data_IF_771445421177
#
_entry.id   IF_771445421177
#
_cell.length_a   1.000
_cell.length_b   1.000
_cell.length_c   1.000
_cell.angle_alpha   90.00
_cell.angle_beta   90.00
_cell.angle_gamma   90.00
#
_symmetry.space_group_name_H-M   'P 1'
#
loop_
_entity.id
_entity.type
_entity.pdbx_description
1 polymer ?
#
# COMPACT_ATOMS: atom_id res chain seq x y z
N UNK A 1 -36.69 -16.30 -5.08
CA UNK A 1 -35.67 -15.32 -6.56
C UNK A 1 -36.37 -16.34 -7.52
N UNK A 2 -37.06 -15.17 -8.52
CA UNK A 2 -37.49 -15.90 -9.93
C UNK A 2 -35.91 -15.85 -11.34
N UNK A 3 -36.13 -17.05 -11.36
CA UNK A 3 -35.15 -17.32 -12.57
C UNK A 3 -34.89 -16.42 -13.99
N UNK A 4 -33.67 -16.26 -13.92
CA UNK A 4 -33.67 -15.01 -14.71
C UNK A 4 -33.60 -15.55 -16.56
N UNK A 5 -35.00 -15.65 -17.27
CA UNK A 5 -35.53 -16.17 -18.46
C UNK A 5 -34.21 -16.13 -19.40
N UNK A 6 -33.37 -14.96 -19.52
CA UNK A 6 -32.75 -14.23 -20.37
C UNK A 6 -31.41 -13.89 -20.24
N UNK A 7 -30.22 -14.11 -20.62
CA UNK A 7 -28.87 -13.48 -20.74
C UNK A 7 -28.88 -11.68 -20.31
N UNK A 8 -29.93 -11.52 -21.27
CA UNK A 8 -30.48 -9.94 -21.75
C UNK A 8 -31.15 -9.12 -20.28
N UNK A 9 -31.67 -10.34 -20.18
CA UNK A 9 -32.66 -9.65 -18.43
C UNK A 9 -31.73 -9.77 -17.79
N UNK A 10 -30.81 -10.51 -17.38
CA UNK A 10 -29.58 -10.49 -16.51
C UNK A 10 -29.06 -9.26 -16.38
N UNK A 11 -28.76 -8.90 -18.06
CA UNK A 11 -27.34 -7.85 -18.21
C UNK A 11 -28.55 -6.33 -17.36
N UNK A 12 -29.66 -6.21 -18.07
CA UNK A 12 -30.66 -5.47 -17.64
C UNK A 12 -31.00 -4.72 -16.32
N UNK A 13 -30.88 -5.75 -15.32
CA UNK A 13 -31.10 -5.82 -13.76
C UNK A 13 -29.80 -5.91 -13.65
N UNK A 14 -28.78 -6.21 -13.46
CA UNK A 14 -27.12 -5.69 -13.41
C UNK A 14 -27.17 -4.23 -13.55
N UNK A 15 -27.38 -3.80 -14.90
CA UNK A 15 -27.27 -2.09 -15.09
C UNK A 15 -28.12 -1.55 -14.04
N UNK A 16 -29.47 -1.87 -14.16
CA UNK A 16 -30.19 -1.19 -12.99
C UNK A 16 -29.67 -1.33 -11.33
N UNK A 17 -29.28 -2.20 -11.06
CA UNK A 17 -28.43 -2.56 -9.57
C UNK A 17 -27.13 -1.35 -9.58
N UNK A 18 -26.63 -1.29 -9.98
CA UNK A 18 -25.05 -0.94 -10.48
C UNK A 18 -25.60 0.60 -10.58
N UNK A 19 -26.40 1.41 -11.48
CA UNK A 19 -26.60 2.62 -11.63
C UNK A 19 -27.14 3.01 -10.05
N UNK A 20 -28.47 1.94 -9.55
CA UNK A 20 -29.00 2.19 -8.58
C UNK A 20 -27.66 2.83 -7.06
N UNK A 21 -26.79 1.55 -6.98
CA UNK A 21 -25.66 1.65 -6.13
C UNK A 21 -24.69 3.16 -6.32
N UNK A 22 -24.37 3.37 -7.58
CA UNK A 22 -23.34 4.11 -7.82
C UNK A 22 -24.44 5.58 -7.76
N UNK A 23 -25.49 5.86 -7.90
CA UNK A 23 -26.15 6.91 -7.62
C UNK A 23 -26.19 7.39 -6.06
N UNK A 24 -26.59 6.12 -5.56
CA UNK A 24 -26.53 5.82 -3.41
C UNK A 24 -24.87 6.34 -3.16
N UNK A 25 -23.83 6.56 -4.07
CA UNK A 25 -22.41 6.42 -3.27
C UNK A 25 -22.66 8.15 -3.66
N UNK A 26 -22.68 8.11 -5.13
CA UNK A 26 -22.79 10.08 -5.42
C UNK A 26 -23.36 11.01 -4.44
N UNK A 27 -24.71 10.75 -4.34
CA UNK A 27 -25.25 11.37 -3.83
C UNK A 27 -24.83 11.95 -1.77
N UNK A 28 -24.05 10.37 -1.57
CA UNK A 28 -23.34 10.61 -0.37
C UNK A 28 -22.11 11.36 -0.12
N UNK A 29 -21.49 10.45 -1.37
CA UNK A 29 -20.09 12.09 -1.03
C UNK A 29 -20.64 13.07 -1.61
N UNK A 30 -21.86 13.74 -1.97
CA UNK A 30 -21.98 15.49 -2.12
C UNK A 30 -22.79 16.03 -0.74
N UNK A 31 -23.49 14.91 0.22
CA UNK A 31 -23.48 14.87 1.47
C UNK A 31 -22.49 15.14 2.44
N UNK A 32 -21.42 14.10 1.96
CA UNK A 32 -20.08 13.86 2.95
C UNK A 32 -19.26 15.54 2.62
N UNK A 33 -19.63 15.98 1.25
CA UNK A 33 -18.50 16.81 1.10
C UNK A 33 -19.40 18.53 1.81
N UNK A 34 -20.30 18.16 1.69
CA UNK A 34 -21.49 19.44 2.15
C UNK A 34 -21.74 19.32 3.87
N UNK A 35 -21.13 18.44 4.47
CA UNK A 35 -21.33 18.30 5.61
C UNK A 35 -19.28 18.71 6.39
N UNK A 36 -18.60 17.83 5.30
CA UNK A 36 -17.37 18.36 5.65
C UNK A 36 -17.04 19.75 5.85
N UNK A 37 -17.54 20.37 4.61
CA UNK A 37 -17.18 22.07 4.41
C UNK A 37 -18.06 22.68 5.45
N UNK A 38 -19.26 22.58 6.26
CA UNK A 38 -19.77 23.11 7.34
C UNK A 38 -18.87 22.83 8.40
N UNK A 39 -18.25 21.90 8.96
CA UNK A 39 -17.20 21.32 9.80
C UNK A 39 -16.34 22.41 9.97
N UNK A 40 -15.53 22.25 8.47
CA UNK A 40 -14.37 23.45 8.55
C UNK A 40 -14.78 24.97 8.51
N UNK A 41 -15.98 25.27 8.35
CA UNK A 41 -16.38 26.68 8.92
C UNK A 41 -16.49 26.52 10.32
N UNK A 42 -17.24 26.13 10.46
CA UNK A 42 -17.52 25.76 12.38
C UNK A 42 -16.13 25.77 13.15
N UNK A 43 -15.36 24.82 12.67
CA UNK A 43 -13.98 24.96 13.30
C UNK A 43 -13.14 26.71 12.98
N UNK A 44 -13.20 27.03 11.64
CA UNK A 44 -13.20 28.26 11.56
C UNK A 44 -13.28 29.40 12.57
N UNK A 45 -15.12 29.53 12.83
CA UNK A 45 -15.78 29.87 13.64
C UNK A 45 -15.63 29.91 15.19
N UNK A 46 -14.66 28.58 15.49
CA UNK A 46 -14.64 28.15 16.46
C UNK A 46 -15.71 28.08 17.38
N UNK A 47 -16.85 27.34 16.35
CA UNK A 47 -17.88 27.07 16.88
C UNK A 47 -18.21 25.80 17.30
N UNK A 48 -18.75 24.92 18.23
CA UNK A 48 -19.65 23.60 17.98
C UNK A 48 -20.31 23.32 16.58
N UNK A 49 -20.48 21.81 16.70
CA UNK A 49 -20.11 21.68 15.04
C UNK A 49 -21.35 20.18 15.42
N UNK A 50 -22.27 20.06 15.47
CA UNK A 50 -22.90 19.14 16.49
C UNK A 50 -23.93 17.91 15.06
N UNK A 51 -23.74 18.49 13.91
CA UNK A 51 -24.29 17.34 12.75
C UNK A 51 -24.06 16.00 12.83
N UNK A 52 -25.16 14.91 12.62
CA UNK A 52 -24.80 13.69 12.09
C UNK A 52 -23.56 13.60 11.05
N UNK A 53 -22.81 13.08 10.70
CA UNK A 53 -22.27 12.29 9.87
C UNK A 53 -22.99 11.83 8.70
N UNK A 54 -22.69 11.98 7.30
CA UNK A 54 -23.74 10.96 6.92
C UNK A 54 -23.65 9.85 6.82
N UNK A 55 -24.42 8.47 6.78
CA UNK A 55 -24.32 6.85 6.61
C UNK A 55 -24.19 6.94 5.19
N UNK A 56 -22.72 5.32 5.41
CA UNK A 56 -22.27 5.11 3.80
C UNK A 56 -23.50 4.24 3.44
N UNK A 57 -23.30 4.25 2.33
CA UNK A 57 -24.43 3.39 1.91
C UNK A 57 -24.34 2.11 2.02
N UNK A 58 -24.76 1.10 2.14
CA UNK A 58 -24.73 -0.59 2.75
C UNK A 58 -23.37 -1.21 1.73
N UNK A 59 -22.82 -2.20 1.59
CA UNK A 59 -22.45 -2.74 0.87
C UNK A 59 -23.28 -4.08 -0.38
N UNK A 60 -22.89 -3.87 -0.98
CA UNK A 60 -23.55 -4.13 -2.44
C UNK A 60 -23.08 -5.80 -3.01
N UNK A 61 -23.53 -6.96 -2.70
CA UNK A 61 -22.63 -8.22 -3.31
C UNK A 61 -23.65 -8.73 -4.56
N UNK A 62 -22.78 -9.04 -5.58
CA UNK A 62 -23.58 -9.46 -7.00
C UNK A 62 -22.91 -10.83 -7.12
N UNK A 63 -23.98 -11.36 -7.37
CA UNK A 63 -23.43 -12.83 -7.32
C UNK A 63 -23.91 -13.07 -9.19
N UNK A 64 -22.86 -13.38 -9.82
CA UNK A 64 -22.93 -13.24 -11.32
C UNK A 64 -22.17 -14.10 -12.16
N UNK A 65 -22.39 -14.74 -13.22
CA UNK A 65 -21.52 -15.71 -13.57
C UNK A 65 -20.29 -14.57 -14.19
N UNK A 66 -19.35 -15.52 -14.47
CA UNK A 66 -18.74 -15.02 -15.61
C UNK A 66 -18.79 -14.57 -16.69
N UNK A 67 -18.56 -13.97 -17.85
CA UNK A 67 -18.44 -13.24 -18.98
C UNK A 67 -20.19 -13.12 -19.68
N UNK A 68 -20.84 -12.10 -18.06
CA UNK A 68 -21.95 -11.44 -18.38
C UNK A 68 -22.24 -10.26 -18.72
N UNK A 69 -20.29 -9.67 -18.76
CA UNK A 69 -20.00 -8.24 -18.82
C UNK A 69 -20.01 -7.39 -17.68
N UNK A 70 -20.21 -7.64 -16.79
CA UNK A 70 -20.05 -7.01 -15.35
C UNK A 70 -19.13 -6.22 -15.08
N UNK A 71 -18.09 -6.19 -15.58
CA UNK A 71 -17.07 -5.02 -15.60
C UNK A 71 -16.98 -4.27 -17.07
N UNK A 72 -17.15 -4.15 -17.97
CA UNK A 72 -17.62 -3.53 -19.13
C UNK A 72 -18.93 -2.60 -18.28
N UNK A 73 -20.14 -3.44 -18.04
CA UNK A 73 -21.66 -2.43 -17.73
C UNK A 73 -20.45 -1.46 -16.70
N UNK A 74 -19.54 -1.75 -15.58
CA UNK A 74 -19.24 -0.70 -14.77
C UNK A 74 -18.08 0.55 -15.12
N UNK A 75 -17.34 -0.21 -16.31
CA UNK A 75 -16.64 0.95 -16.81
C UNK A 75 -17.44 2.15 -17.76
N UNK A 76 -18.64 1.63 -18.59
CA UNK A 76 -19.84 2.03 -19.23
C UNK A 76 -19.93 3.05 -18.19
N UNK A 77 -21.13 2.81 -16.90
CA UNK A 77 -21.32 3.75 -15.92
C UNK A 77 -20.63 4.40 -15.08
N UNK A 78 -19.51 4.24 -15.36
CA UNK A 78 -18.19 5.15 -14.41
C UNK A 78 -17.85 5.97 -15.59
N UNK A 79 -17.49 5.69 -16.38
CA UNK A 79 -17.30 6.55 -17.44
C UNK A 79 -18.30 7.74 -17.83
N UNK A 80 -19.40 7.87 -17.31
CA UNK A 80 -20.70 8.67 -17.65
C UNK A 80 -20.62 9.51 -16.28
N UNK A 81 -20.69 9.07 -15.34
CA UNK A 81 -20.63 9.56 -13.88
C UNK A 81 -19.76 10.31 -13.54
N UNK A 82 -18.49 10.04 -13.90
CA UNK A 82 -16.99 10.30 -13.35
C UNK A 82 -16.90 10.31 -11.60
N UNK A 83 -17.75 9.11 -11.23
CA UNK A 83 -18.11 9.01 -10.02
C UNK A 83 -16.58 8.37 -8.98
N UNK A 84 -15.90 8.80 -8.37
CA UNK A 84 -14.90 8.39 -7.65
C UNK A 84 -14.49 7.09 -7.13
N UNK A 85 -13.79 6.35 -8.08
CA UNK A 85 -14.25 4.70 -8.26
C UNK A 85 -12.48 3.73 -8.06
N UNK A 86 -12.32 2.81 -7.20
CA UNK A 86 -11.28 2.02 -6.96
C UNK A 86 -12.10 0.51 -7.80
N UNK A 87 -11.56 0.32 -8.43
CA UNK A 87 -11.63 -1.18 -9.48
C UNK A 87 -10.76 -2.00 -9.03
N UNK A 88 -10.66 -2.85 -8.39
CA UNK A 88 -9.47 -3.93 -7.87
C UNK A 88 -10.09 -5.64 -8.68
N UNK A 89 -8.51 -5.64 -8.90
CA UNK A 89 -8.88 -7.09 -10.08
C UNK A 89 -7.94 -8.14 -9.70
N UNK A 90 -8.22 -9.56 -10.02
CA UNK A 90 -7.25 -10.28 -9.79
C UNK A 90 -5.90 -10.21 -10.30
N UNK A 91 -5.52 -9.82 -11.65
CA UNK A 91 -4.53 -10.04 -12.11
C UNK A 91 -4.34 -8.03 -12.93
N UNK A 92 -3.30 -8.38 -13.61
CA UNK A 92 -3.33 -6.72 -14.11
C UNK A 92 -3.24 -6.48 -15.50
N UNK A 93 -3.93 -7.40 -16.46
CA UNK A 93 -4.31 -7.67 -17.68
C UNK A 93 -6.49 -7.58 -17.34
N UNK A 94 -6.80 -7.75 -16.25
CA UNK A 94 -7.93 -7.67 -16.12
C UNK A 94 -8.01 -5.90 -15.88
N UNK A 95 -6.92 -5.49 -15.13
CA UNK A 95 -7.13 -3.66 -15.03
C UNK A 95 -6.83 -3.03 -16.19
N UNK A 96 -6.38 -3.79 -16.78
CA UNK A 96 -5.68 -2.68 -18.25
C UNK A 96 -6.66 -3.12 -19.07
N UNK A 97 -7.73 -4.05 -19.22
CA UNK A 97 -9.02 -4.56 -20.09
C UNK A 97 -10.04 -3.10 -19.27
N UNK A 98 -10.08 -3.36 -18.12
CA UNK A 98 -11.16 -2.07 -17.30
C UNK A 98 -10.89 -0.47 -17.87
N UNK A 99 -9.41 -0.56 -17.53
CA UNK A 99 -9.16 0.94 -17.95
C UNK A 99 -9.63 1.18 -19.54
N UNK A 100 -9.08 0.27 -20.34
CA UNK A 100 -9.57 0.19 -21.95
C UNK A 100 -10.64 0.30 -21.97
N UNK A 101 -12.19 -0.52 -21.37
CA UNK A 101 -13.14 -0.57 -21.69
C UNK A 101 -13.86 1.40 -21.09
N UNK A 102 -13.32 1.46 -20.03
CA UNK A 102 -13.28 3.21 -19.79
C UNK A 102 -13.22 3.54 -20.72
N UNK A 103 -12.19 4.16 -21.16
CA UNK A 103 -11.83 4.68 -22.46
C UNK A 103 -12.27 4.56 -23.73
N UNK A 104 -13.17 3.69 -23.92
CA UNK A 104 -13.95 3.24 -25.31
C UNK A 104 -15.29 3.57 -24.58
N UNK A 105 -15.59 3.95 -23.75
CA UNK A 105 -16.87 4.56 -23.10
C UNK A 105 -16.52 5.84 -22.72
N UNK A 106 -15.62 6.80 -23.44
CA UNK A 106 -15.13 8.03 -23.41
C UNK A 106 -14.95 8.56 -21.75
N UNK A 107 -14.99 7.66 -20.91
CA UNK A 107 -14.13 7.97 -19.64
C UNK A 107 -12.61 7.96 -19.77
N UNK A 108 -12.22 8.51 -18.74
CA UNK A 108 -10.95 8.44 -18.33
C UNK A 108 -10.60 7.58 -16.83
N UNK A 109 -9.35 7.06 -17.05
CA UNK A 109 -8.91 5.81 -15.92
C UNK A 109 -7.50 6.01 -15.67
N UNK A 110 -7.27 5.40 -14.60
CA UNK A 110 -5.67 5.51 -14.01
C UNK A 110 -5.34 4.17 -14.25
N UNK A 111 -4.79 3.13 -14.69
CA UNK A 111 -4.31 1.98 -14.44
C UNK A 111 -3.16 2.02 -13.42
N UNK A 112 -3.52 1.46 -12.07
CA UNK A 112 -2.08 1.93 -11.06
C UNK A 112 -1.37 0.31 -11.27
N UNK A 113 -0.29 0.53 -11.10
CA UNK A 113 1.10 0.06 -10.83
C UNK A 113 1.73 0.44 -9.70
N UNK A 114 2.13 -0.65 -8.86
CA UNK A 114 3.25 -0.78 -7.70
C UNK A 114 4.36 -0.29 -8.92
N UNK A 115 5.85 0.20 -7.64
CA UNK A 115 6.84 0.41 -8.47
C UNK A 115 7.85 -0.50 -9.20
N UNK A 116 8.23 -0.44 -10.57
CA UNK A 116 8.66 -1.12 -10.96
C UNK A 116 10.12 -1.29 -10.56
N UNK A 117 10.74 -2.76 -10.79
CA UNK A 117 11.80 -2.99 -10.47
C UNK A 117 13.04 -3.03 -11.22
N UNK A 118 12.64 -3.28 -12.64
CA UNK A 118 13.52 -3.53 -13.87
C UNK A 118 13.94 -2.18 -14.48
N UNK A 119 15.08 -1.94 -14.79
CA UNK A 119 15.00 -0.80 -15.55
C UNK A 119 14.20 -0.87 -17.01
N UNK A 120 13.70 0.13 -17.53
CA UNK A 120 12.85 0.47 -18.70
C UNK A 120 11.27 0.53 -18.29
N UNK A 121 10.89 -0.42 -17.51
CA UNK A 121 10.05 -0.90 -16.84
C UNK A 121 8.91 0.45 -16.01
N UNK A 122 7.65 0.52 -17.18
CA UNK A 122 6.92 2.01 -16.39
C UNK A 122 7.03 2.16 -14.57
N UNK A 123 7.47 3.49 -14.72
CA UNK A 123 7.43 3.83 -13.46
C UNK A 123 8.26 3.11 -12.37
N UNK A 124 9.24 2.70 -13.00
CA UNK A 124 10.61 2.22 -12.40
C UNK A 124 11.62 2.95 -11.24
N UNK A 125 11.89 2.63 -10.26
CA UNK A 125 12.24 3.25 -9.09
C UNK A 125 13.99 3.26 -9.41
N UNK A 126 14.58 4.50 -9.67
CA UNK A 126 16.37 4.42 -9.71
C UNK A 126 16.85 4.14 -8.40
N UNK A 127 16.10 4.25 -6.68
CA UNK A 127 16.65 3.49 -5.46
C UNK A 127 15.96 2.46 -5.09
N UNK A 128 15.34 1.31 -6.34
CA UNK A 128 14.65 0.51 -5.51
C UNK A 128 15.58 -0.66 -4.68
N UNK A 129 16.76 -0.72 -4.96
CA UNK A 129 17.90 -1.26 -4.19
C UNK A 129 17.90 -1.00 -3.09
N UNK A 130 18.13 0.16 -3.00
CA UNK A 130 18.35 1.05 -1.54
C UNK A 130 17.55 0.75 -0.86
N UNK A 131 16.13 0.73 -1.30
CA UNK A 131 14.46 0.57 -0.86
C UNK A 131 14.86 -0.79 -0.13
N UNK A 132 15.05 -1.61 -0.86
CA UNK A 132 15.04 -2.71 -0.69
C UNK A 132 15.98 -3.72 0.26
N UNK A 133 17.38 -2.76 0.41
CA UNK A 133 18.57 -3.13 1.34
C UNK A 133 17.60 -2.43 2.70
N UNK A 134 17.47 -1.39 3.17
CA UNK A 134 16.29 -0.51 3.76
C UNK A 134 14.96 -1.16 4.47
N UNK A 135 14.23 -2.07 3.58
CA UNK A 135 13.62 -2.70 4.00
C UNK A 135 13.75 -3.99 5.04
N UNK A 136 15.19 -5.25 4.21
CA UNK A 136 15.49 -6.11 4.92
C UNK A 136 15.92 -5.86 6.18
N UNK A 137 16.37 -4.21 6.48
CA UNK A 137 17.02 -3.60 7.41
C UNK A 137 16.31 -3.11 8.68
N UNK A 138 14.86 -3.01 8.20
CA UNK A 138 13.79 -2.69 8.67
C UNK A 138 14.08 -1.04 8.99
N UNK A 139 15.00 -0.75 8.69
CA UNK A 139 15.87 0.93 9.01
C UNK A 139 14.56 1.88 8.85
N UNK A 140 14.27 2.24 7.52
CA UNK A 140 13.55 3.20 7.03
C UNK A 140 12.60 2.48 6.64
N UNK A 141 11.14 3.09 7.10
CA UNK A 141 9.66 3.32 6.36
C UNK A 141 9.87 4.26 4.49
N UNK A 142 9.61 3.37 3.85
CA UNK A 142 9.71 3.61 2.58
C UNK A 142 9.22 4.76 1.78
N UNK A 143 8.53 5.96 2.62
CA UNK A 143 8.25 6.81 2.38
C UNK A 143 9.40 8.05 2.84
N UNK A 144 10.18 7.46 3.79
CA UNK A 144 11.25 8.85 3.92
C UNK A 144 12.56 8.39 3.94
N UNK A 145 12.37 7.34 2.55
CA UNK A 145 13.58 7.28 1.76
C UNK A 145 13.09 8.57 -0.06
N UNK A 146 11.70 8.19 -0.17
CA UNK A 146 11.95 9.48 -1.23
C UNK A 146 11.55 10.68 -0.92
N UNK A 147 11.55 10.86 0.58
CA UNK A 147 11.40 12.34 0.96
C UNK A 147 13.08 12.79 0.66
N UNK A 148 14.03 12.14 0.64
CA UNK A 148 15.25 11.94 0.64
C UNK A 148 15.96 12.05 -0.79
N UNK A 149 15.18 11.86 -1.43
CA UNK A 149 15.81 10.74 -3.05
C UNK A 149 15.76 12.39 -4.02
N UNK A 150 16.67 12.33 -4.45
CA UNK A 150 16.99 13.88 -5.56
C UNK A 150 15.97 13.75 -6.70
N UNK A 151 15.68 12.54 -7.24
CA UNK A 151 14.62 11.71 -8.13
C UNK A 151 13.46 12.42 -8.24
N UNK A 152 13.41 12.03 -6.42
CA UNK A 152 11.66 12.54 -5.97
C UNK A 152 11.66 14.05 -5.56
N UNK A 153 12.83 14.29 -5.38
CA UNK A 153 12.93 15.96 -4.59
C UNK A 153 12.44 17.21 -6.23
N UNK A 154 13.35 16.29 -7.65
CA UNK A 154 13.03 17.01 -8.93
C UNK A 154 11.72 16.87 -9.02
N UNK A 155 10.92 16.05 -8.87
CA UNK A 155 9.31 15.65 -9.50
C UNK A 155 8.73 16.76 -8.62
N UNK A 156 8.97 16.77 -7.03
CA UNK A 156 8.18 17.73 -6.21
C UNK A 156 8.24 19.05 -6.62
N UNK A 157 9.93 19.76 -6.78
CA UNK A 157 10.01 20.42 -7.11
C UNK A 157 9.39 21.55 -8.47
N UNK A 158 9.88 20.59 -9.44
CA UNK A 158 8.91 20.84 -10.74
C UNK A 158 7.59 20.66 -10.46
N UNK A 159 6.60 19.97 -9.83
CA UNK A 159 5.31 20.00 -10.03
C UNK A 159 4.71 21.66 -9.02
N UNK A 160 5.76 21.99 -8.33
CA UNK A 160 4.96 22.93 -7.02
C UNK A 160 5.31 24.02 -8.10
N UNK A 161 6.66 24.21 -8.83
CA UNK A 161 7.22 25.23 -9.95
C UNK A 161 5.75 25.12 -10.79
N UNK A 162 5.33 24.52 -11.19
CA UNK A 162 4.31 24.30 -12.42
C UNK A 162 2.93 24.88 -11.44
N UNK A 163 2.46 24.34 -10.41
CA UNK A 163 1.21 25.34 -9.40
C UNK A 163 1.43 26.68 -9.12
N UNK A 164 2.49 26.92 -9.29
CA UNK A 164 2.79 28.55 -7.90
C UNK A 164 2.67 28.24 -7.29
N UNK A 165 3.51 27.48 -6.29
CA UNK A 165 3.34 27.80 -4.72
C UNK A 165 4.97 27.58 -4.50
N UNK A 166 4.75 28.85 -4.49
CA UNK A 166 6.32 29.45 -3.73
C UNK A 166 6.99 28.78 -2.15
N UNK A 167 5.64 28.53 -1.45
CA UNK A 167 6.10 28.61 0.10
C UNK A 167 6.49 27.29 -0.24
N UNK A 168 6.19 26.18 -0.95
CA UNK A 168 6.60 24.28 -1.07
C UNK A 168 7.32 24.87 -1.50
N UNK A 169 7.40 25.76 -2.54
CA UNK A 169 8.92 25.39 -3.45
C UNK A 169 10.43 25.95 -2.57
N UNK A 170 10.32 26.79 -1.71
CA UNK A 170 11.16 27.45 -1.26
C UNK A 170 11.51 25.95 0.22
N UNK A 171 10.46 25.37 0.65
CA UNK A 171 10.08 24.29 1.58
C UNK A 171 11.37 22.86 0.67
N UNK A 172 11.10 23.11 -0.41
CA UNK A 172 11.34 21.85 -0.92
C UNK A 172 13.17 21.99 -1.50
N UNK A 173 13.28 23.78 -1.73
CA UNK A 173 14.78 23.62 -1.97
C UNK A 173 15.72 24.05 -0.75
N UNK A 174 14.92 23.94 0.47
CA UNK A 174 15.71 23.86 1.68
C UNK A 174 16.24 22.60 1.99
N UNK A 175 15.40 21.76 1.36
CA UNK A 175 15.67 19.84 1.44
C UNK A 175 16.89 20.00 0.59
N UNK A 176 16.68 20.13 -0.38
CA UNK A 176 17.53 19.68 -1.53
C UNK A 176 19.18 20.27 -1.19
N UNK A 177 19.06 21.52 -0.65
CA UNK A 177 20.95 22.48 -0.30
C UNK A 177 20.89 22.15 1.23
N UNK A 178 20.30 21.60 2.11
CA UNK A 178 20.44 20.70 3.27
C UNK A 178 21.00 19.52 2.54
N UNK A 179 20.62 18.18 1.96
CA UNK A 179 20.77 17.26 1.26
C UNK A 179 22.49 17.31 0.61
N UNK A 180 22.73 18.82 0.16
CA UNK A 180 23.96 18.72 -1.13
C UNK A 180 23.43 18.34 -2.56
N UNK A 181 22.47 18.67 -2.96
CA UNK A 181 21.68 17.71 -4.51
C UNK A 181 21.48 19.54 -5.15
N UNK A 182 22.31 20.81 -4.84
CA UNK A 182 21.96 21.74 -5.34
C UNK A 182 21.99 21.77 -6.94
N UNK A 183 23.43 21.30 -7.22
CA UNK A 183 24.04 20.90 -8.75
C UNK A 183 23.49 19.78 -9.04
N UNK A 184 23.25 18.98 -8.75
CA UNK A 184 23.13 17.26 -9.29
C UNK A 184 21.46 17.21 -9.60
N UNK A 185 20.50 18.06 -9.18
CA UNK A 185 19.45 17.80 -9.02
C UNK A 185 18.73 18.48 -10.57
N UNK A 186 19.48 19.68 -11.54
CA UNK A 186 19.21 20.36 -12.67
C UNK A 186 19.71 19.17 -13.33
N UNK A 187 20.38 18.00 -13.29
CA UNK A 187 20.63 16.83 -14.14
C UNK A 187 20.18 15.77 -14.11
N UNK A 188 19.21 15.56 -12.65
CA UNK A 188 18.57 14.53 -12.08
C UNK A 188 17.29 14.23 -12.90
N UNK A 189 17.11 13.29 -13.69
CA UNK A 189 15.77 12.75 -13.75
C UNK A 189 14.31 12.86 -12.64
N UNK A 190 13.21 13.47 -13.54
CA UNK A 190 12.17 13.14 -12.38
C UNK A 190 11.84 11.73 -11.89
N UNK A 191 11.00 11.82 -11.20
CA UNK A 191 10.76 10.48 -10.40
C UNK A 191 9.05 9.81 -11.06
N UNK A 192 9.37 9.24 -11.91
CA UNK A 192 7.84 8.97 -12.45
C UNK A 192 7.00 7.99 -11.75
N UNK A 193 7.48 7.70 -10.60
CA UNK A 193 6.44 6.88 -9.42
C UNK A 193 6.10 8.01 -8.94
N UNK A 194 6.52 9.02 -8.52
CA UNK A 194 5.82 9.74 -7.75
C UNK A 194 4.81 10.56 -8.55
N UNK A 195 4.97 10.76 -9.85
CA UNK A 195 4.39 11.59 -10.72
C UNK A 195 3.02 10.66 -10.79
N UNK A 196 3.52 9.62 -11.03
CA UNK A 196 2.45 8.04 -11.23
C UNK A 196 1.37 8.12 -10.20
N UNK A 197 2.08 8.24 -8.53
CA UNK A 197 1.10 8.44 -7.45
C UNK A 197 0.68 9.46 -7.09
N UNK A 198 1.14 10.48 -7.98
CA UNK A 198 -0.06 11.82 -7.58
C UNK A 198 -1.15 12.13 -8.61
N UNK A 199 -1.11 11.48 -9.79
CA UNK A 199 -1.96 11.21 -10.76
C UNK A 199 -3.05 10.31 -10.35
N UNK A 200 -2.66 9.04 -10.09
CA UNK A 200 -3.55 8.38 -9.59
C UNK A 200 -4.12 8.60 -8.53
N UNK A 201 -3.80 9.38 -7.73
CA UNK A 201 -4.60 9.85 -6.54
C UNK A 201 -5.34 10.79 -6.73
N UNK A 202 -5.41 11.95 -7.78
CA UNK A 202 -6.35 12.66 -8.62
C UNK A 202 -6.82 12.37 -10.00
N UNK A 203 -6.59 10.94 -10.24
CA UNK A 203 -7.94 10.02 -11.24
C UNK A 203 -9.15 9.80 -10.12
N UNK A 204 -10.48 10.35 -10.96
CA UNK A 204 -11.18 10.04 -10.27
C UNK A 204 -11.68 8.27 -10.54
N UNK A 205 -11.29 7.96 -11.72
CA UNK A 205 -11.46 6.34 -11.79
C UNK A 205 -10.00 6.07 -12.15
N UNK A 206 -9.84 4.64 -10.84
CA UNK A 206 -8.39 3.85 -11.09
C UNK A 206 -8.97 2.54 -10.80
N UNK A 207 -8.13 1.64 -11.64
CA UNK A 207 -8.28 0.63 -11.32
C UNK A 207 -6.88 -0.26 -10.90
N UNK A 208 -6.43 -1.14 -10.05
CA UNK A 208 -5.69 -1.91 -9.32
C UNK A 208 -5.62 -3.66 -9.16
N UNK A 209 -4.34 -3.87 -9.34
CA UNK A 209 -4.62 -5.49 -8.56
C UNK A 209 -4.97 -5.75 -7.61
N UNK A 210 -5.25 -6.61 -6.87
CA UNK A 210 -5.46 -6.81 -5.12
C UNK A 210 -4.52 -6.52 -4.23
N UNK A 211 -3.32 -7.24 -4.72
CA UNK A 211 -2.33 -6.77 -4.28
C UNK A 211 -1.67 -5.25 -3.89
N UNK A 212 -2.00 -4.45 -4.44
CA UNK A 212 -1.48 -3.26 -4.96
C UNK A 212 -2.60 -2.35 -3.88
N UNK A 213 -3.66 -3.08 -3.20
CA UNK A 213 -4.68 -1.86 -2.67
C UNK A 213 -4.10 -1.10 -1.79
N UNK A 214 -4.49 -0.04 -1.50
CA UNK A 214 -3.91 0.46 -0.27
C UNK A 214 -4.69 2.00 0.18
N UNK A 215 -5.11 2.29 1.70
CA UNK A 215 -5.74 3.03 2.26
C UNK A 215 -5.91 4.69 1.24
N UNK A 216 -4.82 5.01 0.56
CA UNK A 216 -4.39 6.14 -0.22
C UNK A 216 -5.05 5.95 -1.69
N UNK A 217 -5.53 4.77 -1.95
CA UNK A 217 -6.23 4.51 -3.37
C UNK A 217 -7.42 4.15 -2.98
N UNK A 218 -7.69 4.01 -2.18
CA UNK A 218 -9.13 4.03 -1.57
C UNK A 218 -9.91 5.48 -1.20
N UNK A 219 -9.20 6.46 -1.40
CA UNK A 219 -9.23 8.02 -1.64
C UNK A 219 -8.86 8.23 -2.63
N UNK A 220 -9.58 9.51 -2.82
CA UNK A 220 -9.52 10.38 -3.88
C UNK A 220 -9.29 11.49 -3.64
N UNK A 221 -8.07 12.30 -4.59
CA UNK A 221 -8.18 13.64 -4.45
C UNK A 221 -8.06 14.74 -5.43
N UNK A 222 -9.07 15.61 -5.06
CA UNK A 222 -9.02 16.83 -6.57
C UNK A 222 -7.80 16.88 -7.17
N UNK A 223 -7.62 17.22 -8.50
CA UNK A 223 -6.19 17.80 -8.84
C UNK A 223 -6.08 19.18 -8.47
N UNK A 224 -4.51 19.32 -7.84
CA UNK A 224 -3.89 20.42 -7.30
C UNK A 224 -3.69 21.35 -8.66
N UNK A 225 -4.95 22.31 -9.35
CA UNK A 225 -4.34 23.01 -10.17
C UNK A 225 -3.25 24.63 -9.72
N UNK A 226 -3.72 24.90 -8.36
CA UNK A 226 -3.40 26.43 -8.23
C UNK A 226 -2.67 26.34 -6.87
N UNK A 227 -1.65 27.36 -6.41
CA UNK A 227 -1.31 27.30 -4.85
C UNK A 227 -2.63 27.92 -3.86
N UNK A 228 -4.03 27.53 -4.44
CA UNK A 228 -4.57 28.00 -3.57
C UNK A 228 -5.11 26.68 -2.88
N UNK A 229 -4.93 25.60 -3.53
CA UNK A 229 -5.38 24.14 -4.21
C UNK A 229 -4.63 22.90 -3.31
N UNK A 230 -3.92 23.48 -2.68
CA UNK A 230 -2.56 22.19 -1.96
C UNK A 230 -3.38 21.41 -1.21
N UNK A 231 -4.77 21.79 -0.37
CA UNK A 231 -5.05 20.68 0.28
C UNK A 231 -6.39 19.82 -0.04
N UNK A 232 -6.27 19.91 -1.22
CA UNK A 232 -7.93 19.58 -1.19
C UNK A 232 -8.30 18.43 -0.39
N UNK A 233 -9.93 18.29 0.20
CA UNK A 233 -10.15 17.31 1.00
C UNK A 233 -10.32 15.72 0.15
N UNK A 234 -10.08 15.11 1.00
CA UNK A 234 -9.78 13.45 0.94
C UNK A 234 -10.84 13.03 0.83
N UNK A 235 -11.54 12.67 -0.50
CA UNK A 235 -12.64 12.00 -0.64
C UNK A 235 -12.93 10.57 -0.61
N UNK A 236 -13.43 9.56 -0.08
CA UNK A 236 -13.57 8.15 -0.25
C UNK A 236 -13.13 7.99 -1.86
N UNK A 237 -13.56 6.73 -2.34
CA UNK A 237 -13.41 6.02 -3.36
C UNK A 237 -14.56 4.70 -3.14
N UNK A 238 -15.60 4.68 -4.22
CA UNK A 238 -16.46 3.37 -3.97
C UNK A 238 -15.30 2.34 -4.63
N UNK A 239 -14.96 1.45 -3.73
CA UNK A 239 -14.37 0.47 -4.04
C UNK A 239 -14.78 -0.88 -4.73
N UNK A 240 -14.99 -1.32 -6.00
CA UNK A 240 -15.14 -2.05 -6.54
C UNK A 240 -14.11 -3.33 -6.36
N UNK A 241 -14.92 -4.52 -6.10
CA UNK A 241 -13.86 -5.64 -5.83
C UNK A 241 -14.30 -6.86 -6.79
N UNK A 242 -13.93 -6.83 -8.21
CA UNK A 242 -14.01 -8.11 -9.24
C UNK A 242 -13.34 -9.60 -9.21
N UNK A 243 -14.09 -10.56 -9.07
CA UNK A 243 -13.82 -11.87 -8.64
C UNK A 243 -13.44 -11.57 -7.16
N UNK A 244 -13.64 -12.70 -6.31
CA UNK A 244 -13.06 -12.90 -5.09
C UNK A 244 -11.48 -12.90 -5.05
N UNK A 245 -11.17 -11.90 -3.90
CA UNK A 245 -9.88 -12.10 -3.87
C UNK A 245 -9.49 -13.40 -2.84
N UNK A 246 -8.41 -14.16 -3.45
CA UNK A 246 -8.03 -15.27 -2.68
C UNK A 246 -7.74 -14.95 -1.28
N UNK A 247 -8.67 -14.67 -0.39
CA UNK A 247 -8.74 -14.97 1.25
C UNK A 247 -7.87 -16.17 1.78
N UNK A 248 -7.69 -16.72 1.33
CA UNK A 248 -6.67 -17.73 1.59
C UNK A 248 -5.16 -17.92 0.89
N UNK A 249 -4.04 -17.48 0.85
CA UNK A 249 -2.89 -17.84 0.27
C UNK A 249 -2.50 -18.93 1.15
N UNK A 250 -1.93 -19.82 0.14
CA UNK A 250 -1.47 -20.99 0.96
C UNK A 250 0.31 -20.78 1.09
N UNK A 251 0.72 -20.11 1.91
CA UNK A 251 2.10 -20.16 2.20
C UNK A 251 2.77 -21.41 2.01
N UNK A 252 3.49 -21.76 0.96
CA UNK A 252 4.36 -23.38 0.90
C UNK A 252 5.26 -22.76 1.70
N UNK A 253 6.18 -23.46 3.22
CA UNK A 253 7.73 -23.23 4.16
C UNK A 253 8.09 -24.06 3.63
N UNK A 254 9.67 -23.81 3.02
CA UNK A 254 10.08 -25.16 3.10
C UNK A 254 11.15 -25.31 3.65
N UNK A 255 12.13 -26.39 3.55
CA UNK A 255 13.07 -26.79 4.81
C UNK A 255 14.33 -25.67 4.47
N UNK A 256 14.12 -25.27 3.33
CA UNK A 256 15.04 -24.29 2.41
C UNK A 256 14.74 -22.82 3.37
N UNK A 257 13.26 -22.70 3.52
CA UNK A 257 13.03 -21.52 4.17
C UNK A 257 13.62 -21.35 5.49
N UNK A 258 13.44 -22.32 6.41
CA UNK A 258 14.30 -22.06 7.78
C UNK A 258 15.34 -22.23 7.60
N UNK A 259 15.85 -22.87 7.16
CA UNK A 259 17.34 -22.94 6.96
C UNK A 259 17.57 -21.33 6.43
N UNK A 260 17.05 -20.55 5.99
CA UNK A 260 17.45 -19.04 5.52
C UNK A 260 17.12 -18.21 7.06
N UNK A 261 15.78 -18.63 7.48
CA UNK A 261 15.32 -17.90 8.20
C UNK A 261 16.37 -18.01 9.85
N UNK A 262 17.22 -19.49 10.22
CA UNK A 262 17.94 -19.65 10.81
C UNK A 262 19.21 -19.25 10.71
N UNK A 263 19.71 -18.82 9.98
CA UNK A 263 21.05 -18.34 9.13
C UNK A 263 21.07 -16.61 9.92
N UNK A 264 19.69 -16.19 9.38
CA UNK A 264 19.44 -14.48 9.82
C UNK A 264 19.28 -14.41 11.61
N UNK A 265 19.19 -15.60 12.25
CA UNK A 265 19.45 -15.46 13.64
C UNK A 265 20.27 -14.97 14.13
N UNK A 266 21.18 -15.54 14.10
CA UNK A 266 22.93 -15.18 14.64
C UNK A 266 22.97 -13.67 14.83
N UNK A 267 22.95 -13.32 13.43
CA UNK A 267 22.65 -11.75 12.86
C UNK A 267 21.79 -11.02 13.85
N UNK A 268 20.66 -11.29 13.82
CA UNK A 268 19.56 -10.81 14.15
C UNK A 268 19.59 -10.39 15.98
N UNK A 269 19.96 -11.80 16.78
CA UNK A 269 20.60 -11.77 18.04
C UNK A 269 21.59 -10.40 18.45
N UNK A 270 22.61 -10.33 17.78
CA UNK A 270 23.84 -9.73 17.71
C UNK A 270 23.00 -8.52 17.74
N UNK A 271 22.63 -8.01 16.28
CA UNK A 271 21.93 -6.62 16.44
C UNK A 271 20.92 -6.30 17.24
N UNK A 272 20.38 -7.18 18.38
CA UNK A 272 19.01 -6.69 19.55
C UNK A 272 20.02 -6.82 20.34
N UNK A 273 21.30 -7.40 20.76
CA UNK A 273 21.97 -7.04 22.22
C UNK A 273 22.84 -5.72 21.70
N UNK A 274 23.64 -4.98 19.98
CA UNK A 274 24.10 -3.86 19.94
C UNK A 274 23.13 -2.86 20.50
N UNK A 275 21.67 -2.97 19.96
CA UNK A 275 20.27 -2.06 20.03
C UNK A 275 20.63 -1.66 21.84
N UNK A 276 20.55 -2.76 22.86
CA UNK A 276 19.88 -2.76 23.60
C UNK A 276 21.16 -2.32 24.56
N UNK A 277 22.35 -2.49 24.41
CA UNK A 277 23.84 -1.84 24.45
C UNK A 277 23.36 -0.01 24.10
N UNK A 278 23.57 -0.06 22.96
CA UNK A 278 23.31 1.39 22.77
C UNK A 278 21.67 1.99 23.52
N UNK A 279 21.19 1.59 23.60
CA UNK A 279 19.58 2.22 24.47
C UNK A 279 19.85 1.89 26.06
N UNK A 280 20.73 1.04 26.51
CA UNK A 280 21.01 1.17 28.02
C UNK A 280 22.40 2.76 27.86
N UNK A 281 23.15 2.86 27.19
CA UNK A 281 24.21 4.17 27.01
C UNK A 281 23.53 5.23 26.94
N UNK A 282 22.41 5.46 25.86
CA UNK A 282 21.60 6.76 25.84
C UNK A 282 20.80 6.95 27.44
N UNK A 283 20.23 6.10 28.14
CA UNK A 283 20.28 6.15 28.99
C UNK A 283 20.37 6.59 29.90
N UNK A 284 21.92 6.54 30.34
CA UNK A 284 22.76 6.84 31.18
C UNK A 284 23.54 8.15 31.01
N UNK A 285 23.18 8.72 29.85
CA UNK A 285 23.73 9.56 29.23
C UNK A 285 22.35 10.80 29.18
N UNK A 286 20.82 10.55 29.15
CA UNK A 286 20.17 10.97 29.18
C UNK A 286 20.16 11.95 30.72
N UNK A 287 19.98 13.05 30.52
CA UNK A 287 19.34 14.58 31.85
C UNK A 287 17.94 14.78 31.16
N UNK A 288 17.63 14.12 30.25
CA UNK A 288 16.01 15.07 30.25
C UNK A 288 15.07 14.04 30.48
N UNK A 289 14.11 14.07 30.90
CA UNK A 289 13.01 13.22 31.69
C UNK A 289 12.62 12.10 30.05
N UNK A 290 12.11 13.13 28.98
CA UNK A 290 12.04 12.98 27.74
C UNK A 290 12.89 11.67 27.19
N UNK A 291 14.24 12.43 26.88
CA UNK A 291 15.02 11.23 26.85
C UNK A 291 15.22 9.69 27.34
N UNK A 292 15.02 10.04 28.35
CA UNK A 292 14.93 8.40 29.61
C UNK A 292 13.86 7.86 28.93
N UNK A 293 12.49 8.66 28.96
CA UNK A 293 11.58 7.83 28.77
C UNK A 293 12.00 7.10 27.21
N UNK A 294 12.08 7.64 26.03
CA UNK A 294 12.58 7.00 24.92
C UNK A 294 13.98 6.28 24.96
N UNK A 295 14.73 6.30 26.03
CA UNK A 295 15.97 5.73 25.64
C UNK A 295 14.78 4.08 26.85
N UNK A 296 14.26 4.32 27.79
CA UNK A 296 13.40 3.34 28.14
C UNK A 296 12.92 2.42 27.11
N UNK A 297 11.95 2.92 26.27
CA UNK A 297 10.85 2.40 25.70
C UNK A 297 12.00 1.86 24.36
N UNK A 298 13.21 1.82 23.65
CA UNK A 298 14.24 1.54 23.18
C UNK A 298 14.50 0.24 23.78
N UNK A 299 15.11 0.55 25.09
CA UNK A 299 15.47 -0.92 25.60
C UNK A 299 14.64 -2.22 25.97
N UNK A 300 13.24 -1.78 26.00
CA UNK A 300 12.21 -2.51 25.96
C UNK A 300 11.71 -3.33 24.93
N UNK A 301 11.87 -2.73 23.70
CA UNK A 301 12.08 -2.68 22.20
C UNK A 301 13.26 -3.66 22.05
N UNK A 302 14.28 -3.71 22.29
CA UNK A 302 15.45 -4.13 22.25
C UNK A 302 15.35 -5.74 22.70
N UNK A 303 14.57 -5.18 24.28
CA UNK A 303 14.96 -6.89 25.21
C UNK A 303 13.53 -7.61 24.57
N UNK A 304 12.23 -7.51 24.08
CA UNK A 304 11.08 -7.98 23.06
C UNK A 304 11.67 -8.52 21.80
N UNK A 305 12.56 -7.95 21.08
CA UNK A 305 13.33 -8.50 20.28
C UNK A 305 14.49 -9.25 20.25
N UNK A 306 15.09 -9.54 20.90
CA UNK A 306 15.97 -10.17 21.71
C UNK A 306 15.27 -11.67 22.17
N UNK A 307 14.15 -11.63 22.85
CA UNK A 307 13.61 -12.47 23.39
C UNK A 307 12.67 -13.32 22.42
N UNK A 308 12.32 -12.44 21.05
CA UNK A 308 11.44 -13.27 20.12
C UNK A 308 12.52 -14.19 19.23
N UNK A 309 13.78 -13.43 19.11
CA UNK A 309 15.19 -14.11 18.23
C UNK A 309 15.59 -15.30 19.05
N UNK A 310 15.30 -15.31 20.49
CA UNK A 310 15.56 -16.35 21.21
C UNK A 310 14.97 -17.76 20.91
N UNK A 311 13.46 -17.40 21.19
CA UNK A 311 12.75 -18.27 20.89
C UNK A 311 12.25 -18.35 19.73
N UNK A 312 12.47 -17.89 18.67
CA UNK A 312 12.93 -18.46 17.25
C UNK A 312 13.63 -19.48 17.24
N UNK A 313 15.06 -18.93 17.27
CA UNK A 313 15.99 -20.18 17.34
C UNK A 313 16.11 -21.39 18.21
N UNK A 314 15.16 -21.66 19.03
CA UNK A 314 14.91 -22.83 19.76
C UNK A 314 13.36 -23.52 18.86
N UNK A 315 12.59 -22.40 17.75
CA UNK A 315 11.59 -23.31 17.74
C UNK A 315 11.96 -23.71 16.16
N UNK A 316 12.54 -22.88 15.30
CA UNK A 316 12.82 -23.38 13.99
C UNK A 316 13.56 -24.98 13.31
N UNK A 317 14.27 -25.06 14.70
CA UNK A 317 15.02 -26.30 14.66
C UNK A 317 13.77 -27.59 14.82
N UNK A 318 12.58 -27.04 15.68
CA UNK A 318 11.56 -28.36 16.24
C UNK A 318 11.09 -28.32 14.38
N UNK A 319 10.64 -27.00 13.95
CA UNK A 319 9.43 -26.85 12.54
C UNK A 319 10.53 -27.24 11.57
N UNK A 320 11.87 -27.22 11.19
CA UNK A 320 12.70 -28.09 10.33
C UNK A 320 12.20 -29.51 10.66
N UNK A 321 12.28 -30.27 12.22
CA UNK A 321 12.31 -31.85 11.70
C UNK A 321 10.74 -32.11 11.86
N UNK A 322 10.03 -31.69 12.60
CA UNK A 322 8.83 -32.04 12.29
C UNK A 322 8.25 -31.68 10.71
N UNK A 323 8.50 -30.80 9.91
CA UNK A 323 8.41 -30.61 8.39
C UNK A 323 8.70 -31.72 7.54
N UNK A 324 10.33 -32.66 7.97
CA UNK A 324 11.38 -33.48 7.70
C UNK A 324 10.18 -34.49 7.67
N UNK A 325 9.84 -34.98 9.38
CA UNK A 325 8.88 -36.24 9.44
C UNK A 325 7.69 -36.00 8.66
N UNK A 326 6.74 -34.90 9.06
CA UNK A 326 5.64 -35.32 8.16
C UNK A 326 5.63 -35.25 6.38
N UNK A 327 7.10 -34.98 5.62
CA UNK A 327 7.19 -35.18 4.68
C UNK A 327 7.72 -36.92 4.67
N UNK A 328 7.62 -37.33 5.59
CA UNK A 328 7.62 -38.89 5.52
C UNK A 328 6.76 -40.17 5.53
N UNK A 329 5.82 -39.07 6.31
CA UNK A 329 4.51 -39.75 6.12
C UNK A 329 3.32 -39.81 5.24
N UNK A 330 3.57 -38.92 4.28
CA UNK A 330 2.68 -39.06 3.17
C UNK A 330 3.47 -39.63 2.11
N UNK A 331 3.21 -40.78 1.30
CA UNK A 331 3.59 -41.37 0.33
C UNK A 331 4.28 -40.75 -0.76
N UNK A 332 4.12 -39.53 -1.28
CA UNK A 332 4.75 -38.68 -2.04
C UNK A 332 6.32 -38.60 -1.73
N UNK A 333 7.13 -39.37 -2.52
CA UNK A 333 8.44 -39.26 -2.68
C UNK A 333 9.14 -38.41 -1.40
N UNK A 334 10.29 -38.89 -0.46
CA UNK A 334 10.62 -37.90 -0.01
C UNK A 334 11.77 -37.05 -0.58
N UNK A 335 11.25 -35.79 -0.28
CA UNK A 335 12.38 -34.43 -0.51
C UNK A 335 13.29 -34.92 0.62
N UNK A 336 13.79 -35.58 0.79
CA UNK A 336 15.05 -36.03 1.85
C UNK A 336 15.64 -34.63 2.29
N UNK A 337 15.46 -33.96 3.57
CA UNK A 337 15.96 -32.80 4.13
C UNK A 337 17.45 -32.64 3.61
N UNK A 338 18.03 -31.98 3.32
CA UNK A 338 19.42 -31.92 2.96
C UNK A 338 20.00 -32.51 4.46
N UNK A 339 21.18 -33.30 4.33
CA UNK A 339 22.00 -33.84 5.14
C UNK A 339 22.21 -32.87 6.23
N UNK A 340 22.93 -31.33 6.27
CA UNK A 340 22.94 -30.97 6.73
C UNK A 340 21.93 -30.29 8.31
N UNK A 341 20.69 -30.13 7.30
CA UNK A 341 19.62 -29.52 8.55
C UNK A 341 18.71 -30.75 9.21
N UNK A 342 19.59 -31.92 8.78
CA UNK A 342 19.05 -32.82 9.58
C UNK A 342 19.56 -33.08 10.91
N UNK A 343 20.72 -33.47 10.40
CA UNK A 343 21.97 -32.89 11.44
C UNK A 343 22.01 -31.92 11.99
N UNK A 344 22.02 -30.21 11.59
CA UNK A 344 21.36 -29.46 12.60
C UNK A 344 20.56 -29.61 13.24
N UNK A 345 19.31 -30.12 13.37
CA UNK A 345 18.23 -30.57 14.25
C UNK A 345 18.49 -31.85 15.33
N UNK A 346 19.17 -32.50 14.51
CA UNK A 346 20.05 -33.49 15.70
C UNK A 346 20.76 -33.31 16.83
N UNK A 347 21.82 -32.86 15.98
CA UNK A 347 22.42 -31.75 17.70
C UNK A 347 22.37 -30.76 18.50
N UNK A 348 20.87 -30.53 18.68
CA UNK A 348 20.15 -29.32 18.92
C UNK A 348 19.07 -29.92 20.12
N UNK A 349 18.66 -30.76 19.78
CA UNK A 349 17.56 -32.05 20.29
C UNK A 349 17.86 -32.97 21.63
N UNK A 350 19.23 -32.72 21.51
CA UNK A 350 20.13 -33.75 22.55
C UNK A 350 20.44 -32.72 23.72
#
# INVERSE_FOLDING_TARGET
MAPLRTPQAARVRLSAVLQQALGAHDQWLFDLQGWQDRAQAARRARTSFNAPKPRVPPPLLIQASTGLGKSYQIAQIAAQRQTPLLFLTATRDLRDAFVAAVGQAGGQAQAYSGRAHAPGQPHHCQRIEDGRSLAAKRRIQQPLLCRRCKHGLREQRDFYRAVGSDRQLARIQSVIESAGFHEEIERTTACNWIAHQRDTRSAPIVAAHYASFSSALAQWRQPILSADDLNPPDLPRLIVIDETPPLAQTVTITSEDIAQWSAQLGPAIERARADQTKAELLLRMAEREESRKLAQADIKDANRRLASCKAAQDLLPLLAHWIAESAHAADDRPIDPQPGVQQWAQDRLV
#
